data_IF_989209273730
#
_entry.id   IF_989209273730
#
_cell.length_a   1.000
_cell.length_b   1.000
_cell.length_c   1.000
_cell.angle_alpha   90.00
_cell.angle_beta   90.00
_cell.angle_gamma   90.00
#
_symmetry.space_group_name_H-M   'P 1'
#
loop_
_entity.id
_entity.type
_entity.pdbx_description
1 polymer ?
#
# COMPACT_ATOMS: atom_id res chain seq x y z
N UNK A 1 4.02 -11.69 22.58
CA UNK A 1 3.81 -12.49 21.16
C UNK A 1 5.38 -12.45 19.95
N UNK A 2 6.21 -11.57 20.10
CA UNK A 2 7.44 -11.87 19.62
C UNK A 2 8.44 -13.02 20.02
N UNK A 3 8.50 -12.71 21.90
CA UNK A 3 9.16 -13.75 22.24
C UNK A 3 8.62 -15.24 22.25
N UNK A 4 7.44 -15.45 21.71
CA UNK A 4 6.61 -16.34 22.13
C UNK A 4 6.61 -17.55 20.53
N UNK A 5 6.97 -16.18 19.52
CA UNK A 5 7.33 -17.26 18.02
C UNK A 5 8.71 -17.52 18.29
N UNK A 6 9.69 -16.71 18.94
CA UNK A 6 11.35 -17.19 18.80
C UNK A 6 11.06 -18.54 19.72
N UNK A 7 10.71 -18.58 20.78
CA UNK A 7 10.46 -19.79 21.59
C UNK A 7 10.26 -21.00 21.26
N UNK A 8 8.60 -20.57 20.43
CA UNK A 8 8.16 -21.97 19.18
C UNK A 8 9.05 -22.40 18.19
N UNK A 9 9.62 -21.24 17.30
CA UNK A 9 10.60 -21.78 16.45
C UNK A 9 11.63 -22.44 16.95
N UNK A 10 12.78 -22.16 18.12
CA UNK A 10 13.47 -22.62 18.72
C UNK A 10 13.50 -24.46 18.96
N UNK A 11 12.18 -24.60 19.67
CA UNK A 11 11.23 -25.81 19.79
C UNK A 11 10.89 -26.71 18.49
N UNK A 12 10.83 -26.12 17.53
CA UNK A 12 10.52 -26.54 16.26
C UNK A 12 12.38 -27.09 15.15
N UNK A 13 13.15 -26.57 16.21
CA UNK A 13 14.48 -26.19 15.55
C UNK A 13 14.43 -25.18 13.86
N UNK A 14 13.99 -24.49 13.96
CA UNK A 14 13.52 -23.49 13.27
C UNK A 14 14.87 -22.61 13.53
N UNK A 15 15.79 -22.83 13.06
CA UNK A 15 16.88 -21.78 13.11
C UNK A 15 16.73 -20.47 12.46
N UNK A 16 16.40 -19.99 11.36
CA UNK A 16 16.21 -19.23 10.33
C UNK A 16 14.66 -18.65 9.74
N UNK A 17 14.34 -17.41 10.50
CA UNK A 17 13.24 -16.88 10.57
C UNK A 17 13.53 -15.74 10.16
N UNK A 18 12.45 -14.34 9.97
CA UNK A 18 12.32 -13.25 9.81
C UNK A 18 10.27 -12.79 10.69
N UNK A 19 10.44 -12.16 11.62
CA UNK A 19 9.44 -11.72 11.68
C UNK A 19 9.23 -10.41 12.11
N UNK A 20 7.93 -9.81 11.30
CA UNK A 20 7.53 -8.17 10.98
C UNK A 20 6.20 -7.76 11.67
N UNK A 21 6.46 -7.23 12.91
CA UNK A 21 5.02 -6.87 13.67
C UNK A 21 4.61 -5.47 12.88
N UNK A 22 3.41 -5.63 12.67
CA UNK A 22 3.11 -4.39 12.06
C UNK A 22 1.99 -4.19 13.27
N UNK A 23 1.59 -2.91 13.77
CA UNK A 23 0.54 -2.16 14.21
C UNK A 23 -0.03 -1.34 13.83
N UNK A 24 -0.77 -1.25 12.91
CA UNK A 24 -1.66 -0.08 12.08
C UNK A 24 -3.02 0.65 12.95
N UNK A 25 -2.90 1.55 13.13
CA UNK A 25 -4.49 2.41 13.64
C UNK A 25 -4.79 3.14 12.22
N UNK A 26 -6.47 3.06 12.31
CA UNK A 26 -6.79 4.46 10.53
C UNK A 26 -7.87 5.00 11.31
N UNK A 27 -8.05 5.83 10.64
CA UNK A 27 -9.59 6.47 11.05
C UNK A 27 -10.06 6.70 9.47
N UNK A 28 -10.84 6.45 9.13
CA UNK A 28 -11.53 6.07 7.78
C UNK A 28 -13.30 6.82 7.97
N UNK A 29 -13.46 7.82 7.06
CA UNK A 29 -14.37 8.13 6.95
C UNK A 29 -15.15 8.21 5.68
N UNK A 30 -16.61 8.14 5.20
CA UNK A 30 -17.23 8.13 3.63
C UNK A 30 -18.22 9.23 4.25
N UNK A 31 -18.64 10.06 3.13
CA UNK A 31 -19.00 10.97 2.99
C UNK A 31 -20.26 10.89 1.92
N UNK A 32 -21.23 11.29 2.25
CA UNK A 32 -22.45 11.51 0.89
C UNK A 32 -22.32 13.35 0.75
N UNK A 33 -21.80 13.76 -0.14
CA UNK A 33 -21.98 15.10 -0.24
C UNK A 33 -20.94 15.74 0.64
N UNK A 34 -21.04 17.01 1.57
CA UNK A 34 -20.64 17.16 2.94
C UNK A 34 -21.45 16.02 3.92
N UNK A 35 -21.89 15.42 3.48
CA UNK A 35 -22.46 15.15 5.39
C UNK A 35 -21.74 13.68 5.42
N UNK A 36 -21.42 13.39 6.68
CA UNK A 36 -20.82 11.92 6.95
C UNK A 36 -21.39 11.62 6.99
N UNK A 37 -21.73 10.44 6.41
CA UNK A 37 -22.00 8.97 6.78
C UNK A 37 -21.71 7.48 7.91
N UNK A 38 -20.62 7.46 7.52
CA UNK A 38 -19.56 6.31 8.53
C UNK A 38 -18.45 7.43 8.61
N UNK A 39 -18.51 7.05 9.80
CA UNK A 39 -16.65 7.03 10.60
C UNK A 39 -16.56 5.64 11.01
N UNK A 40 -15.55 4.96 11.06
CA UNK A 40 -14.98 3.89 11.05
C UNK A 40 -13.35 4.45 11.74
N UNK A 41 -12.88 3.54 13.23
CA UNK A 41 -11.66 3.54 13.73
C UNK A 41 -11.59 2.08 13.59
N UNK A 42 -10.22 1.43 12.96
CA UNK A 42 -9.09 0.22 12.93
C UNK A 42 -7.76 0.37 13.75
N UNK A 43 -7.87 -0.71 14.81
CA UNK A 43 -6.55 -0.97 15.61
C UNK A 43 -6.42 -2.18 15.34
N UNK A 44 -5.01 -2.62 14.11
CA UNK A 44 -4.70 -3.98 14.12
C UNK A 44 -3.11 -4.10 14.68
N UNK A 45 -3.28 -5.69 14.89
CA UNK A 45 -2.16 -5.90 14.98
C UNK A 45 -1.86 -7.34 14.42
N UNK A 46 -0.51 -7.31 13.93
CA UNK A 46 0.02 -8.90 13.45
C UNK A 46 1.36 -9.27 13.26
N UNK A 47 1.53 -10.62 13.01
CA UNK A 47 3.10 -10.93 13.09
C UNK A 47 2.80 -11.68 11.58
N UNK A 48 3.52 -11.12 10.85
CA UNK A 48 4.11 -11.71 9.67
C UNK A 48 5.23 -12.72 9.79
N UNK A 49 5.20 -14.00 9.89
CA UNK A 49 6.26 -14.90 9.85
C UNK A 49 7.24 -15.12 8.48
N UNK A 50 8.26 -15.49 8.14
CA UNK A 50 8.61 -15.86 7.48
C UNK A 50 10.04 -16.65 8.26
N UNK A 51 9.75 -18.39 7.54
CA UNK A 51 10.78 -19.19 8.30
C UNK A 51 11.36 -19.19 6.71
N UNK A 52 12.85 -19.84 6.90
CA UNK A 52 13.13 -20.56 5.86
C UNK A 52 13.92 -22.07 6.35
N UNK A 53 14.33 -22.50 5.18
CA UNK A 53 14.84 -23.55 5.35
C UNK A 53 16.23 -23.93 4.32
N UNK A 54 17.53 -23.76 4.98
CA UNK A 54 18.49 -24.43 4.32
C UNK A 54 18.50 -25.52 3.96
N UNK A 55 18.73 -26.19 2.41
CA UNK A 55 18.77 -27.39 2.37
C UNK A 55 19.83 -27.08 1.00
N UNK A 56 19.73 -29.13 0.18
CA UNK A 56 20.54 -29.15 -1.03
C UNK A 56 19.06 -29.58 -1.43
N UNK A 57 19.70 -29.90 -3.22
CA UNK A 57 19.24 -29.80 -4.12
C UNK A 57 20.16 -29.89 -5.70
N UNK A 58 20.44 -31.38 -6.00
CA UNK A 58 21.32 -31.41 -7.33
C UNK A 58 22.74 -30.58 -6.77
N UNK A 59 23.03 -30.94 -5.46
CA UNK A 59 24.61 -30.73 -4.82
C UNK A 59 24.65 -29.06 -5.02
N UNK A 60 23.26 -28.14 -5.11
CA UNK A 60 23.43 -26.63 -4.64
C UNK A 60 22.69 -26.37 -3.49
N UNK A 61 23.38 -25.94 -2.68
CA UNK A 61 22.25 -25.08 -1.64
C UNK A 61 21.58 -24.05 -2.27
N UNK A 62 20.41 -24.55 -1.49
CA UNK A 62 19.19 -24.33 -2.00
C UNK A 62 18.70 -23.31 -0.32
N UNK A 63 17.55 -22.45 -0.41
CA UNK A 63 16.92 -21.35 0.66
C UNK A 63 15.35 -21.96 0.31
N UNK A 64 14.80 -23.18 1.03
CA UNK A 64 13.28 -21.87 0.66
C UNK A 64 12.69 -21.56 1.63
N UNK A 65 11.61 -20.87 1.49
CA UNK A 65 10.81 -20.04 2.51
C UNK A 65 9.53 -19.97 2.48
N UNK A 66 8.79 -19.53 3.44
CA UNK A 66 7.38 -19.30 3.50
C UNK A 66 6.46 -18.77 4.79
N UNK A 67 5.89 -18.23 3.93
CA UNK A 67 5.55 -17.17 4.99
C UNK A 67 3.74 -17.30 5.76
N UNK A 68 3.63 -16.53 6.68
CA UNK A 68 2.32 -16.75 7.53
C UNK A 68 2.53 -15.85 8.72
N UNK A 69 1.14 -15.66 8.71
CA UNK A 69 0.28 -14.73 9.65
C UNK A 69 -0.22 -15.10 11.11
N UNK A 70 0.82 -14.64 11.65
CA UNK A 70 0.26 -14.74 13.26
C UNK A 70 -0.69 -13.80 13.93
N UNK A 71 -1.52 -13.70 14.55
CA UNK A 71 -2.95 -13.16 15.40
C UNK A 71 -2.37 -12.85 16.84
N UNK A 72 -2.52 -11.91 17.40
CA UNK A 72 -2.33 -11.90 18.52
C UNK A 72 -3.02 -12.86 19.41
N UNK A 73 -4.19 -13.07 19.33
CA UNK A 73 -5.08 -13.92 19.76
C UNK A 73 -4.66 -15.76 19.84
N UNK A 74 -3.28 -15.93 18.85
CA UNK A 74 -3.37 -17.23 18.90
C UNK A 74 -2.68 -18.12 19.98
N UNK A 75 -3.05 -19.31 20.75
CA UNK A 75 -2.37 -19.63 21.65
C UNK A 75 -0.99 -20.77 21.06
N UNK A 76 -0.50 -20.86 22.18
CA UNK A 76 0.90 -21.40 21.62
C UNK A 76 0.94 -22.33 20.94
N UNK A 77 -0.10 -23.17 20.66
CA UNK A 77 -0.35 -24.71 20.30
C UNK A 77 -0.65 -24.51 18.57
N UNK A 78 -1.34 -23.44 18.17
CA UNK A 78 -1.73 -22.76 17.38
C UNK A 78 -0.61 -22.04 16.94
N UNK A 79 0.20 -22.02 17.35
CA UNK A 79 1.47 -20.90 16.58
C UNK A 79 2.53 -22.32 16.21
N UNK A 80 2.59 -23.27 17.17
CA UNK A 80 3.34 -24.44 16.96
C UNK A 80 3.18 -24.75 15.42
N UNK A 81 1.42 -24.95 15.60
CA UNK A 81 0.73 -25.79 14.39
C UNK A 81 1.05 -25.31 12.74
N UNK A 82 0.88 -23.47 12.99
CA UNK A 82 0.95 -22.68 11.99
C UNK A 82 2.61 -22.86 11.34
N UNK A 83 3.89 -22.58 12.33
CA UNK A 83 5.16 -22.70 11.88
C UNK A 83 5.29 -23.98 11.79
N UNK A 84 5.00 -24.89 12.03
CA UNK A 84 5.55 -26.06 11.97
C UNK A 84 4.79 -26.45 10.06
N UNK A 85 3.74 -26.06 9.92
CA UNK A 85 3.30 -26.28 8.45
C UNK A 85 3.90 -25.59 7.34
N UNK A 86 4.67 -24.30 7.84
CA UNK A 86 5.54 -22.92 7.32
C UNK A 86 6.52 -23.92 6.98
N UNK A 87 6.90 -24.39 8.15
CA UNK A 87 8.52 -25.16 7.64
C UNK A 87 8.75 -26.07 6.76
N UNK A 88 7.58 -27.02 7.07
CA UNK A 88 7.24 -28.02 5.93
C UNK A 88 7.10 -27.70 4.67
N UNK A 89 6.42 -26.56 4.03
CA UNK A 89 6.47 -26.03 3.02
C UNK A 89 7.38 -25.12 2.37
N UNK A 90 8.30 -24.33 3.44
CA UNK A 90 9.65 -23.83 2.79
C UNK A 90 10.81 -25.26 2.62
N UNK A 91 10.54 -26.09 2.91
CA UNK A 91 11.50 -27.44 2.66
C UNK A 91 10.78 -27.65 1.17
N UNK A 92 10.11 -27.66 0.35
CA UNK A 92 9.67 -27.81 -0.89
C UNK A 92 10.08 -26.44 -1.78
N UNK A 93 10.51 -25.73 -1.35
CA UNK A 93 10.86 -24.35 -2.16
C UNK A 93 12.68 -24.62 -2.44
N UNK A 94 12.75 -24.17 -3.41
CA UNK A 94 14.32 -24.25 -4.19
C UNK A 94 14.25 -22.98 -5.01
N UNK A 95 14.87 -22.44 -3.74
CA UNK A 95 15.44 -20.71 -4.49
C UNK A 95 16.88 -20.93 -4.74
N UNK A 96 17.56 -20.17 -4.76
CA UNK A 96 19.21 -19.88 -4.63
C UNK A 96 19.36 -19.73 -2.83
N UNK A 97 20.51 -20.22 -3.00
CA UNK A 97 20.73 -19.54 -0.87
C UNK A 97 21.17 -18.30 -1.35
N UNK A 98 20.68 -17.53 -0.06
CA UNK A 98 21.16 -16.52 0.67
C UNK A 98 21.55 -16.36 1.59
N UNK A 99 22.58 -15.37 2.33
CA UNK A 99 22.39 -15.06 3.81
C UNK A 99 21.33 -14.42 4.38
N UNK A 100 20.79 -14.48 5.04
CA UNK A 100 19.81 -13.08 5.70
C UNK A 100 21.18 -12.07 6.65
N UNK A 101 20.49 -10.95 6.65
CA UNK A 101 21.00 -9.78 6.72
C UNK A 101 21.20 -9.82 8.25
N UNK A 102 22.71 -9.91 9.00
CA UNK A 102 23.38 -10.29 10.06
C UNK A 102 22.68 -8.56 10.78
N UNK A 103 22.60 -8.78 12.04
CA UNK A 103 21.85 -7.07 13.01
C UNK A 103 22.71 -6.27 13.22
N UNK A 104 22.20 -5.14 13.31
CA UNK A 104 22.78 -4.24 14.47
C UNK A 104 20.96 -3.65 15.07
N UNK A 105 21.11 -3.92 16.31
CA UNK A 105 19.75 -3.26 16.77
C UNK A 105 19.80 -1.90 16.91
N UNK A 106 18.78 -1.25 15.92
CA UNK A 106 18.65 0.49 15.59
C UNK A 106 17.78 0.58 16.53
N UNK A 107 17.81 1.99 16.83
CA UNK A 107 16.58 2.68 17.85
C UNK A 107 15.52 3.00 16.60
N UNK A 108 14.24 3.23 17.10
CA UNK A 108 13.08 3.45 16.48
C UNK A 108 13.33 4.98 15.56
N UNK A 109 13.21 4.62 14.26
CA UNK A 109 12.62 5.42 13.60
C UNK A 109 11.31 6.16 13.33
N UNK A 110 11.51 7.61 13.04
CA UNK A 110 10.20 8.18 13.22
C UNK A 110 10.07 9.00 11.90
N UNK A 111 8.84 8.79 11.39
CA UNK A 111 9.31 8.97 9.62
C UNK A 111 8.85 10.88 10.05
N UNK A 112 9.75 11.65 9.34
CA UNK A 112 9.68 13.42 9.72
C UNK A 112 8.22 13.36 8.34
N UNK A 113 7.08 13.43 9.53
CA UNK A 113 6.02 13.77 9.03
C UNK A 113 5.26 14.47 9.87
N UNK A 114 4.21 15.64 8.69
CA UNK A 114 3.44 16.61 9.92
C UNK A 114 2.46 15.98 10.39
N UNK A 115 2.27 14.89 10.38
CA UNK A 115 1.08 14.05 10.83
C UNK A 115 1.21 13.21 12.29
N UNK A 116 2.90 13.46 12.57
CA UNK A 116 4.00 12.95 13.61
C UNK A 116 3.30 14.13 14.71
N UNK A 117 2.98 13.63 16.22
CA UNK A 117 2.12 14.86 17.05
C UNK A 117 0.79 15.16 17.48
N UNK A 118 0.43 14.63 16.37
CA UNK A 118 -1.55 15.10 16.53
C UNK A 118 -1.95 13.49 16.48
N UNK A 119 -3.62 13.59 16.92
CA UNK A 119 -4.34 12.96 16.62
C UNK A 119 -4.66 12.44 14.80
N UNK A 120 -4.78 10.80 14.50
CA UNK A 120 -5.37 11.03 13.59
C UNK A 120 -6.66 11.27 13.06
N UNK A 121 -7.58 11.65 14.32
CA UNK A 121 -8.45 12.28 14.23
C UNK A 121 -8.84 13.73 13.58
N UNK A 122 -7.46 14.31 13.94
CA UNK A 122 -7.08 15.86 13.98
C UNK A 122 -7.07 15.95 12.56
N UNK A 123 -5.68 14.95 11.96
CA UNK A 123 -4.95 14.82 10.73
C UNK A 123 -6.20 14.70 9.90
N UNK A 124 -7.12 13.32 9.72
CA UNK A 124 -8.49 13.41 8.98
C UNK A 124 -9.40 14.78 8.60
N UNK A 125 -9.38 15.55 10.37
CA UNK A 125 -9.96 16.60 9.84
C UNK A 125 -9.80 17.50 9.15
N UNK A 126 -8.37 17.92 9.15
CA UNK A 126 -7.54 18.56 8.07
C UNK A 126 -7.60 18.11 7.08
N UNK A 127 -7.60 17.25 6.50
CA UNK A 127 -7.64 16.50 4.97
C UNK A 127 -9.22 16.90 4.40
N UNK A 128 -10.51 16.27 5.77
CA UNK A 128 -11.48 16.71 4.95
C UNK A 128 -11.91 17.91 4.73
N UNK A 129 -10.91 18.81 5.78
CA UNK A 129 -11.24 20.04 5.34
C UNK A 129 -10.65 20.74 3.77
N UNK A 130 -9.40 20.69 3.80
CA UNK A 130 -8.91 20.91 2.34
C UNK A 130 -9.76 19.99 1.36
N UNK A 131 -10.08 19.10 1.42
CA UNK A 131 -11.19 18.47 0.40
C UNK A 131 -12.55 19.44 -0.25
N UNK A 132 -12.96 19.83 1.10
CA UNK A 132 -14.06 20.25 0.32
C UNK A 132 -14.43 21.52 0.26
N UNK A 133 -12.83 22.41 0.88
CA UNK A 133 -12.51 24.25 0.61
C UNK A 133 -13.29 24.38 -0.75
N UNK A 134 -12.76 24.00 -2.16
CA UNK A 134 -13.47 24.38 -3.06
C UNK A 134 -14.85 24.14 -3.63
N UNK A 135 -15.88 23.28 -2.42
CA UNK A 135 -16.98 22.38 -3.54
C UNK A 135 -17.93 23.34 -2.47
N UNK A 136 -17.95 24.62 -3.42
CA UNK A 136 -18.99 25.70 -3.37
C UNK A 136 -20.47 26.16 -4.37
N UNK A 137 -20.13 25.16 -5.19
CA UNK A 137 -21.52 25.10 -5.93
C UNK A 137 -22.41 23.90 -6.15
N UNK A 138 -23.44 24.51 -6.25
CA UNK A 138 -24.64 23.71 -6.44
C UNK A 138 -24.98 23.01 -7.96
N UNK A 139 -24.24 23.01 -8.63
CA UNK A 139 -23.87 22.72 -10.19
C UNK A 139 -22.86 21.42 -10.35
N UNK A 140 -21.86 21.93 -10.20
CA UNK A 140 -20.77 21.04 -9.53
C UNK A 140 -20.29 21.28 -8.13
N UNK A 141 -19.97 19.38 -7.88
CA UNK A 141 -20.03 19.31 -6.47
C UNK A 141 -19.21 18.04 -6.37
N UNK A 142 -18.76 17.76 -5.16
CA UNK A 142 -18.55 16.31 -4.73
C UNK A 142 -19.37 15.84 -4.12
N UNK A 143 -19.39 14.49 -4.69
CA UNK A 143 -20.87 13.78 -4.62
C UNK A 143 -20.53 12.51 -3.48
N UNK A 144 -19.26 12.11 -3.41
CA UNK A 144 -18.77 10.65 -2.40
C UNK A 144 -17.62 11.21 -2.34
N UNK A 145 -17.11 10.66 -1.09
CA UNK A 145 -15.92 10.29 -0.96
C UNK A 145 -15.36 9.61 0.03
N UNK A 146 -14.09 9.25 0.62
CA UNK A 146 -13.61 8.62 0.73
C UNK A 146 -12.51 8.89 1.41
N UNK A 147 -11.92 9.11 3.07
CA UNK A 147 -10.85 9.48 3.33
C UNK A 147 -10.01 8.41 4.57
N UNK A 148 -8.95 7.82 3.86
CA UNK A 148 -8.27 6.59 5.37
C UNK A 148 -6.94 7.74 5.61
N UNK A 149 -6.79 8.06 6.96
CA UNK A 149 -6.06 8.53 7.67
C UNK A 149 -4.99 7.01 8.25
N UNK A 150 -4.12 7.20 8.43
CA UNK A 150 -3.46 5.49 8.96
C UNK A 150 -1.44 6.05 9.17
N UNK A 151 -1.91 5.15 10.34
CA UNK A 151 -0.34 5.17 11.23
C UNK A 151 -0.05 4.04 11.65
N UNK A 152 1.12 3.45 10.68
CA UNK A 152 1.98 1.96 10.86
C UNK A 152 2.94 2.50 11.51
N UNK A 153 2.93 1.45 12.62
CA UNK A 153 4.52 0.77 13.36
C UNK A 153 4.93 -0.55 13.03
N UNK A 154 6.19 -0.33 12.26
CA UNK A 154 6.37 -1.60 11.84
C UNK A 154 7.91 -2.29 12.65
N UNK A 155 8.04 -3.61 13.37
CA UNK A 155 9.33 -3.51 13.78
C UNK A 155 9.48 -5.21 13.40
N UNK A 156 10.98 -4.80 12.61
CA UNK A 156 11.84 -6.32 12.01
C UNK A 156 12.47 -7.05 12.81
N UNK A 157 12.53 -8.22 13.17
CA UNK A 157 13.25 -9.65 13.68
C UNK A 157 13.32 -10.23 12.86
N UNK A 158 14.92 -10.72 12.90
CA UNK A 158 15.20 -12.08 12.67
C UNK A 158 16.33 -12.63 13.75
N UNK A 159 16.33 -13.69 13.25
CA UNK A 159 17.46 -14.78 13.48
C UNK A 159 18.58 -14.27 13.93
N UNK A 160 18.95 -13.24 13.09
CA UNK A 160 20.48 -13.10 13.00
C UNK A 160 20.97 -12.01 13.72
N UNK A 161 20.01 -11.56 14.44
CA UNK A 161 20.16 -10.46 15.48
C UNK A 161 19.44 -9.15 14.79
N UNK A 162 18.93 -9.50 13.73
CA UNK A 162 18.14 -7.68 13.45
C UNK A 162 16.90 -7.11 14.48
N UNK A 163 17.14 -6.24 14.73
CA UNK A 163 15.57 -5.35 15.53
C UNK A 163 15.56 -4.55 15.68
N UNK A 164 14.72 -3.82 14.36
CA UNK A 164 14.57 -2.46 14.21
C UNK A 164 13.37 -1.97 13.66
N UNK A 165 12.99 -0.71 14.26
CA UNK A 165 11.69 -0.64 14.14
C UNK A 165 11.17 0.57 13.52
N UNK A 166 10.01 1.15 12.90
CA UNK A 166 10.06 2.44 12.48
C UNK A 166 7.99 2.97 12.34
N UNK A 167 8.32 4.23 11.86
CA UNK A 167 6.75 4.37 12.07
C UNK A 167 6.66 5.32 10.73
N UNK A 168 5.40 5.03 9.98
CA UNK A 168 4.89 5.69 8.92
C UNK A 168 3.77 6.20 9.25
N UNK A 169 3.06 7.05 8.36
CA UNK A 169 1.86 8.18 8.32
C UNK A 169 1.37 7.66 6.75
N UNK A 170 -0.09 7.26 6.11
CA UNK A 170 -0.21 7.57 4.65
C UNK A 170 -1.79 8.09 4.97
N UNK A 171 -1.94 8.96 3.78
CA UNK A 171 -3.41 9.62 4.06
C UNK A 171 -3.63 8.75 2.38
N UNK A 172 -4.69 9.02 2.07
CA UNK A 172 -5.70 8.12 1.09
C UNK A 172 -6.87 8.36 1.04
N UNK A 173 -7.29 8.40 -0.29
CA UNK A 173 -9.04 8.67 -0.03
C UNK A 173 -9.03 8.52 -1.99
N UNK A 174 -10.68 8.79 -2.09
CA UNK A 174 -11.09 9.00 -3.78
C UNK A 174 -12.17 9.83 -3.13
N UNK A 175 -12.54 10.41 -4.12
CA UNK A 175 -13.87 11.28 -4.54
C UNK A 175 -14.09 11.48 -5.58
N UNK A 176 -15.82 11.28 -5.73
CA UNK A 176 -16.15 11.66 -7.30
C UNK A 176 -16.89 12.93 -7.11
N UNK A 177 -16.27 14.01 -8.31
CA UNK A 177 -17.37 15.19 -8.66
C UNK A 177 -18.15 14.63 -9.67
N UNK A 178 -19.52 15.64 -9.71
CA UNK A 178 -20.70 15.13 -10.33
C UNK A 178 -21.26 17.00 -11.10
N UNK A 179 -21.29 17.30 -12.05
CA UNK A 179 -21.90 17.80 -12.57
C UNK A 179 -23.03 17.71 -13.18
N UNK A 180 -24.62 18.70 -12.74
CA UNK A 180 -25.40 18.39 -12.99
C UNK A 180 -26.06 19.14 -13.93
N UNK A 181 -25.40 19.97 -14.35
CA UNK A 181 -25.76 20.89 -15.23
C UNK A 181 -24.81 21.87 -16.70
N UNK A 182 -24.69 21.70 -17.79
CA UNK A 182 -25.73 21.23 -18.90
C UNK A 182 -26.19 19.88 -18.47
N UNK A 183 -24.91 18.97 -18.49
CA UNK A 183 -25.29 17.24 -18.65
C UNK A 183 -25.12 16.92 -17.15
N UNK A 184 -25.71 16.13 -17.35
CA UNK A 184 -24.95 15.28 -15.93
C UNK A 184 -23.61 14.21 -16.29
N UNK A 185 -22.25 15.06 -15.43
CA UNK A 185 -21.19 13.90 -15.61
C UNK A 185 -20.73 13.31 -14.02
N UNK A 186 -19.97 12.43 -14.32
CA UNK A 186 -19.09 12.51 -12.92
C UNK A 186 -17.77 11.93 -13.34
N UNK A 187 -16.92 12.22 -12.51
CA UNK A 187 -15.30 12.13 -12.61
C UNK A 187 -14.88 11.19 -11.25
N UNK A 188 -13.94 10.38 -11.50
CA UNK A 188 -13.09 9.48 -10.17
C UNK A 188 -11.90 10.31 -9.85
N UNK A 189 -11.82 10.52 -8.53
CA UNK A 189 -10.06 11.02 -8.41
C UNK A 189 -9.83 10.33 -7.47
N UNK A 190 -8.38 10.06 -7.39
CA UNK A 190 -7.90 9.31 -5.88
C UNK A 190 -6.86 10.42 -5.49
N UNK A 191 -6.34 10.22 -4.43
CA UNK A 191 -5.08 10.74 -3.75
C UNK A 191 -4.28 9.83 -2.59
N UNK A 192 -2.82 9.85 -2.43
CA UNK A 192 -2.10 9.20 -1.56
C UNK A 192 -1.13 9.83 -1.07
N UNK A 193 -0.88 10.27 -0.43
CA UNK A 193 0.55 10.97 -0.02
C UNK A 193 1.05 10.22 1.96
N UNK A 194 2.25 10.30 1.74
CA UNK A 194 2.95 9.56 2.94
C UNK A 194 3.01 11.38 4.07
N UNK A 195 2.81 12.59 3.44
CA UNK A 195 2.87 13.87 4.22
C UNK A 195 1.79 14.62 3.94
N UNK A 196 1.21 15.40 4.63
CA UNK A 196 0.11 16.59 4.68
C UNK A 196 0.58 17.47 3.99
N UNK A 197 -0.06 16.92 2.49
CA UNK A 197 -0.07 17.83 1.33
C UNK A 197 -1.11 18.59 1.02
N UNK A 198 -1.50 19.10 1.96
CA UNK A 198 -3.04 20.00 1.72
C UNK A 198 -3.00 20.77 0.81
N UNK A 199 -2.33 21.59 0.28
CA UNK A 199 -2.34 22.55 -0.88
C UNK A 199 -2.26 21.84 -1.92
N UNK A 200 -1.82 20.52 -2.65
CA UNK A 200 -1.64 19.63 -3.18
C UNK A 200 -3.34 19.44 -3.49
N UNK A 201 -3.86 18.51 -2.27
CA UNK A 201 -4.96 18.23 -2.52
C UNK A 201 -6.22 19.66 -2.92
N UNK A 202 -6.00 20.37 -2.48
CA UNK A 202 -6.51 21.81 -2.79
C UNK A 202 -6.43 22.01 -3.87
N UNK A 203 -5.49 21.96 -5.03
CA UNK A 203 -5.49 22.05 -6.53
C UNK A 203 -5.90 21.26 -6.97
N UNK A 204 -5.88 20.10 -6.37
CA UNK A 204 -6.29 18.65 -7.31
C UNK A 204 -8.10 19.07 -7.44
N UNK A 205 -8.60 19.19 -5.90
CA UNK A 205 -9.72 19.13 -6.05
C UNK A 205 -10.61 20.28 -6.92
N UNK A 206 -10.05 21.39 -6.65
CA UNK A 206 -10.40 22.72 -7.86
C UNK A 206 -10.12 22.52 -9.48
N UNK A 207 -9.20 21.60 -9.56
CA UNK A 207 -9.13 21.20 -10.73
C UNK A 207 -9.80 20.15 -11.52
N UNK A 208 -10.32 19.31 -10.73
CA UNK A 208 -11.25 17.92 -10.74
C UNK A 208 -12.53 18.72 -10.93
N UNK A 209 -12.97 19.82 -9.80
CA UNK A 209 -14.31 20.77 -10.21
C UNK A 209 -14.08 21.31 -11.52
N UNK A 210 -13.58 22.25 -11.20
CA UNK A 210 -13.08 22.59 -12.73
C UNK A 210 -13.43 22.20 -13.98
N UNK A 211 -12.26 20.39 -13.98
CA UNK A 211 -12.45 19.88 -15.54
C UNK A 211 -13.74 19.25 -15.41
N UNK A 212 -14.78 19.04 -14.69
CA UNK A 212 -15.72 17.88 -14.92
C UNK A 212 -16.66 18.82 -15.08
N UNK A 213 -16.85 20.32 -14.62
CA UNK A 213 -17.81 21.48 -15.50
C UNK A 213 -17.50 21.63 -17.10
N UNK A 214 -16.14 21.32 -17.18
CA UNK A 214 -15.80 21.72 -18.98
C UNK A 214 -16.28 20.36 -19.41
N UNK A 215 -16.34 18.97 -19.06
CA UNK A 215 -16.88 18.15 -19.76
C UNK A 215 -18.32 18.20 -19.81
N UNK A 216 -19.32 18.56 -18.31
CA UNK A 216 -20.43 18.46 -18.73
C UNK A 216 -21.10 19.92 -19.87
N UNK A 217 -19.88 20.96 -20.01
CA UNK A 217 -20.09 21.85 -21.20
C UNK A 217 -19.85 21.06 -22.13
N UNK A 218 -19.10 20.28 -22.86
CA UNK A 218 -18.57 20.08 -23.84
C UNK A 218 -19.77 19.37 -25.29
N UNK A 219 -19.65 20.26 -25.68
CA UNK A 219 -21.23 19.95 -26.62
C UNK A 219 -20.73 18.72 -27.84
N UNK A 220 -19.68 17.82 -28.41
CA UNK A 220 -19.70 16.72 -29.26
C UNK A 220 -18.36 16.04 -28.35
N UNK A 221 -18.11 15.30 -29.36
CA UNK A 221 -17.18 14.00 -29.50
C UNK A 221 -16.60 14.34 -30.27
N UNK A 222 -14.87 14.13 -31.06
CA UNK A 222 -14.06 14.14 -31.65
C UNK A 222 -14.80 13.25 -33.25
N UNK A 223 -14.90 13.64 -34.25
CA UNK A 223 -15.09 12.76 -35.39
C UNK A 223 -14.30 11.55 -35.17
N UNK A 224 -14.58 10.42 -35.80
CA UNK A 224 -13.38 9.82 -35.99
C UNK A 224 -12.94 10.09 -36.90
N UNK A 225 -11.17 9.57 -36.73
CA UNK A 225 -10.00 10.19 -38.09
C UNK A 225 -8.98 10.13 -37.02
N UNK A 226 -7.67 10.34 -37.65
CA UNK A 226 -6.48 10.56 -37.19
C UNK A 226 -5.73 11.52 -36.34
N UNK A 227 -5.30 11.73 -35.37
CA UNK A 227 -5.47 12.70 -34.09
C UNK A 227 -3.92 12.69 -33.78
N UNK A 228 -3.27 13.90 -33.45
CA UNK A 228 -1.70 14.33 -32.60
C UNK A 228 -2.74 14.08 -31.41
N UNK A 229 -2.38 13.31 -30.44
CA UNK A 229 -2.78 13.48 -28.94
C UNK A 229 -1.67 13.77 -28.29
N UNK A 230 -1.86 14.83 -27.02
CA UNK A 230 -1.00 14.91 -26.01
C UNK A 230 -1.51 14.28 -25.50
N UNK A 231 -0.74 13.33 -24.09
CA UNK A 231 -1.03 12.69 -23.10
C UNK A 231 -0.32 13.20 -21.95
N UNK A 232 -1.50 13.37 -21.20
CA UNK A 232 -0.57 14.09 -19.35
C UNK A 232 -0.89 13.43 -18.47
N UNK A 233 -0.35 13.68 -17.31
CA UNK A 233 -0.64 13.33 -15.92
C UNK A 233 -1.64 11.69 -15.98
N UNK A 234 -2.26 11.32 -15.41
CA UNK A 234 -2.75 9.72 -14.99
C UNK A 234 -2.22 9.38 -16.70
N UNK A 235 -2.48 9.92 -17.47
CA UNK A 235 -2.99 9.13 -19.08
C UNK A 235 -1.53 8.81 -19.59
N UNK A 236 -0.68 9.44 -18.68
CA UNK A 236 0.63 8.92 -19.28
C UNK A 236 1.03 8.00 -18.64
N UNK A 237 0.71 8.27 -17.08
CA UNK A 237 1.12 7.31 -16.04
C UNK A 237 0.86 5.72 -16.59
N UNK A 238 -0.59 5.94 -16.94
CA UNK A 238 -0.98 4.15 -17.18
C UNK A 238 -0.36 3.66 -18.47
N UNK A 239 0.54 4.64 -19.42
CA UNK A 239 1.23 3.65 -20.87
C UNK A 239 2.56 3.31 -20.10
N UNK A 240 2.94 4.33 -19.17
CA UNK A 240 4.17 3.83 -18.44
C UNK A 240 4.20 2.90 -17.77
N UNK A 241 3.04 2.67 -16.82
CA UNK A 241 2.52 1.50 -15.75
C UNK A 241 2.75 0.22 -16.48
N UNK A 242 2.26 0.10 -17.70
CA UNK A 242 2.37 -1.04 -18.67
C UNK A 242 3.69 -1.19 -18.34
N UNK A 243 4.94 -0.38 -19.74
CA UNK A 243 6.32 -1.36 -19.63
C UNK A 243 6.84 -1.40 -18.32
N UNK A 244 6.67 -0.61 -17.20
CA UNK A 244 7.25 -0.91 -15.62
C UNK A 244 6.64 -2.09 -15.47
N UNK A 245 5.52 -2.28 -15.62
CA UNK A 245 4.90 -3.74 -15.09
C UNK A 245 5.43 -4.74 -15.86
N UNK A 246 5.19 -4.88 -16.68
CA UNK A 246 6.22 -6.12 -17.93
C UNK A 246 7.59 -6.04 -17.96
N UNK A 247 8.27 -5.28 -17.77
CA UNK A 247 9.61 -4.87 -16.77
C UNK A 247 10.16 -5.68 -15.59
N UNK A 248 9.23 -5.76 -14.71
CA UNK A 248 9.31 -5.97 -13.10
C UNK A 248 9.75 -7.09 -13.50
N UNK A 249 11.16 -7.45 -12.21
CA UNK A 249 11.87 -8.85 -11.93
C UNK A 249 10.90 -10.04 -12.05
N UNK A 250 9.60 -9.55 -11.05
CA UNK A 250 8.82 -11.07 -10.74
C UNK A 250 8.33 -11.43 -11.90
N UNK A 251 7.31 -10.48 -12.89
CA UNK A 251 6.99 -11.19 -13.98
C UNK A 251 7.56 -11.42 -15.04
N UNK A 252 9.23 -11.31 -15.48
CA UNK A 252 9.70 -11.53 -16.05
C UNK A 252 10.46 -13.13 -15.58
N UNK A 253 10.83 -13.41 -14.49
CA UNK A 253 11.31 -14.44 -13.97
C UNK A 253 10.04 -15.57 -14.17
N UNK A 254 8.78 -14.93 -13.72
CA UNK A 254 7.79 -16.08 -13.77
C UNK A 254 7.75 -16.15 -15.60
N UNK A 255 8.38 -15.72 -16.26
CA UNK A 255 7.76 -15.90 -17.89
C UNK A 255 6.65 -15.43 -18.28
N UNK A 256 6.17 -14.37 -17.64
CA UNK A 256 4.73 -13.51 -18.34
C UNK A 256 4.98 -12.50 -18.87
N UNK A 257 6.12 -12.04 -19.09
CA UNK A 257 6.85 -10.67 -20.15
C UNK A 257 7.82 -11.44 -20.91
N UNK A 258 7.41 -10.32 -22.11
CA UNK A 258 8.02 -10.94 -23.20
C UNK A 258 9.21 -9.74 -23.39
N UNK A 259 9.52 -9.65 -22.60
CA UNK A 259 11.18 -9.15 -22.29
C UNK A 259 11.94 -9.99 -21.20
N UNK A 260 13.18 -9.67 -22.05
CA UNK A 260 14.28 -10.05 -20.94
C UNK A 260 15.33 -9.27 -20.62
N UNK A 261 16.02 -10.17 -19.80
CA UNK A 261 17.49 -9.21 -18.92
C UNK A 261 18.52 -8.62 -20.72
N UNK A 262 18.04 -7.33 -20.42
CA UNK A 262 19.08 -6.73 -21.77
C UNK A 262 18.17 -6.39 -23.27
N UNK A 263 17.11 -6.60 -23.06
CA UNK A 263 15.90 -5.98 -23.91
C UNK A 263 15.92 -4.73 -24.05
N UNK A 264 16.18 -3.89 -24.86
CA UNK A 264 15.15 -2.48 -25.42
C UNK A 264 13.80 -2.47 -24.65
N UNK A 265 13.39 -1.53 -24.03
CA UNK A 265 12.15 -1.86 -23.24
C UNK A 265 11.07 -1.38 -24.27
N UNK A 266 11.62 -0.45 -25.35
CA UNK A 266 11.00 0.18 -26.33
C UNK A 266 11.93 0.15 -27.94
N UNK A 267 11.40 -0.34 -28.53
CA UNK A 267 12.43 -0.54 -30.14
C UNK A 267 11.83 0.24 -31.10
#
# INVERSE_FOLDING_TARGET
MIEQIKAVSAQLGIEEYRIVESVQESVECFFVRKKLDLKRRTDLTDYAVVVFCPHEEDGKKMLGSSSVIIHPEMETAEIRETLQRAYHAAALVNNEYYELNAGKREEFVRADSQFAGQSLEKSTRQIVEALYEADNSEKVFINSAEVFTKRVVRRIVNSRGVDVSYETYLVSGEYVVQCIAPRDVETYHQFSYHEANLDALRRDVAEALATTQLRAEAERAPRAGKYTILLSERNLQEIFQYYCGRSSAGVVYQKFSNYQIGDHVQG
#
